data_IF_589910840251
#
_entry.id   IF_589910840251
#
_cell.length_a   1.000
_cell.length_b   1.000
_cell.length_c   1.000
_cell.angle_alpha   90.00
_cell.angle_beta   90.00
_cell.angle_gamma   90.00
#
_symmetry.space_group_name_H-M   'P 1'
#
loop_
_entity.id
_entity.type
_entity.pdbx_description
1 polymer ?
#
# COMPACT_ATOMS: atom_id res chain seq x y z
N UNK A 1 -19.90 9.09 18.94
CA UNK A 1 -18.90 9.61 18.10
C UNK A 1 -19.73 10.54 17.47
N UNK A 2 -20.98 10.12 16.94
CA UNK A 2 -21.74 11.08 15.58
C UNK A 2 -22.12 12.35 16.76
N UNK A 3 -22.86 12.20 17.88
CA UNK A 3 -24.15 13.20 18.68
C UNK A 3 -22.72 13.92 19.61
N UNK A 4 -21.48 13.25 19.66
CA UNK A 4 -20.61 14.01 20.41
C UNK A 4 -20.00 15.05 19.25
N UNK A 5 -19.82 15.10 18.26
CA UNK A 5 -19.50 15.86 16.87
C UNK A 5 -19.97 16.93 17.17
N UNK A 6 -21.87 16.56 16.78
CA UNK A 6 -23.01 17.54 16.62
C UNK A 6 -23.21 18.40 17.78
N UNK A 7 -22.54 17.71 18.93
CA UNK A 7 -23.05 18.71 20.35
C UNK A 7 -21.77 20.17 20.06
N UNK A 8 -20.24 19.89 19.62
CA UNK A 8 -19.15 20.94 19.97
C UNK A 8 -19.67 21.87 19.18
N UNK A 9 -19.05 23.05 19.82
CA UNK A 9 -19.22 24.10 19.66
C UNK A 9 -17.90 24.50 18.83
N UNK A 10 -18.15 25.85 18.16
CA UNK A 10 -17.50 26.69 17.44
C UNK A 10 -15.72 26.72 17.72
N UNK A 11 -15.46 27.24 19.28
CA UNK A 11 -14.29 27.15 19.55
C UNK A 11 -14.00 25.56 20.09
N UNK A 12 -14.37 24.75 19.97
CA UNK A 12 -14.00 22.98 20.49
C UNK A 12 -13.88 22.94 19.01
N UNK A 13 -14.56 22.44 17.86
CA UNK A 13 -14.20 22.45 16.83
C UNK A 13 -12.31 23.29 15.98
N UNK A 14 -12.73 24.73 16.46
CA UNK A 14 -11.13 25.10 16.06
C UNK A 14 -10.09 24.66 17.07
N UNK A 15 -9.93 24.84 18.15
CA UNK A 15 -9.49 23.75 18.58
C UNK A 15 -8.98 22.42 18.52
N UNK A 16 -10.05 21.65 18.00
CA UNK A 16 -9.36 20.43 17.42
C UNK A 16 -8.85 20.94 16.05
N UNK A 17 -9.00 21.41 15.13
CA UNK A 17 -8.60 21.72 13.65
C UNK A 17 -7.18 22.24 14.15
N UNK A 18 -6.92 23.27 14.97
CA UNK A 18 -5.56 23.24 14.74
C UNK A 18 -5.00 22.40 15.84
N UNK A 19 -5.16 22.01 16.48
CA UNK A 19 -5.09 20.23 16.62
C UNK A 19 -4.47 19.08 15.97
N UNK A 20 -5.05 19.03 15.26
CA UNK A 20 -5.13 17.75 14.24
C UNK A 20 -4.38 18.67 12.71
N UNK A 21 -4.06 19.64 12.96
CA UNK A 21 -3.67 20.58 12.11
C UNK A 21 -1.97 20.48 12.16
N UNK A 22 -2.09 20.64 13.44
CA UNK A 22 -0.44 20.55 14.07
C UNK A 22 0.20 19.09 13.85
N UNK A 23 -0.36 17.99 13.54
CA UNK A 23 0.44 17.00 13.90
C UNK A 23 1.21 16.62 12.46
N UNK A 24 2.60 16.32 12.77
CA UNK A 24 3.69 16.14 11.70
C UNK A 24 3.38 14.56 11.71
N UNK A 25 3.24 14.95 9.75
CA UNK A 25 3.42 13.21 9.60
C UNK A 25 4.73 12.05 9.99
N UNK A 26 4.65 11.01 10.24
CA UNK A 26 6.48 10.47 10.41
C UNK A 26 6.32 9.59 9.53
N UNK A 27 7.21 9.11 9.04
CA UNK A 27 7.68 8.22 8.33
C UNK A 27 7.54 6.70 9.64
N UNK A 28 7.13 5.53 8.93
CA UNK A 28 6.08 4.54 9.50
C UNK A 28 7.40 3.39 9.42
N UNK A 29 7.61 3.29 7.78
CA UNK A 29 7.74 2.07 7.05
C UNK A 29 9.47 2.59 6.65
N UNK A 30 10.74 1.74 6.91
CA UNK A 30 12.02 1.48 6.25
C UNK A 30 12.00 0.83 5.61
N UNK A 31 12.30 1.12 3.61
CA UNK A 31 12.62 0.07 3.24
C UNK A 31 14.03 -0.23 3.13
N UNK A 32 14.11 -1.61 2.85
CA UNK A 32 15.73 -2.57 2.94
C UNK A 32 15.59 -3.38 1.73
N UNK A 33 16.41 -2.80 0.77
CA UNK A 33 16.99 -3.72 -0.09
C UNK A 33 18.17 -4.18 0.28
N UNK A 34 17.92 -5.90 0.00
CA UNK A 34 18.76 -7.18 0.67
C UNK A 34 18.42 -8.26 -0.37
N UNK A 35 19.19 -9.13 -0.27
CA UNK A 35 18.93 -10.70 -1.43
C UNK A 35 18.48 -11.84 -0.54
N UNK A 36 18.86 -11.48 0.82
CA UNK A 36 17.95 -12.19 2.07
C UNK A 36 17.39 -11.67 3.09
N UNK A 37 16.73 -12.06 3.46
CA UNK A 37 15.65 -11.62 4.53
C UNK A 37 16.17 -12.73 5.97
N UNK A 38 16.24 -11.98 7.29
CA UNK A 38 15.71 -13.04 8.30
C UNK A 38 14.51 -13.73 8.22
N UNK A 39 14.42 -15.10 8.31
CA UNK A 39 13.33 -16.33 8.20
C UNK A 39 12.30 -15.78 8.68
N UNK A 40 10.82 -15.50 8.02
CA UNK A 40 9.99 -14.69 8.02
C UNK A 40 8.93 -16.10 8.77
N UNK A 41 8.61 -15.50 10.22
CA UNK A 41 7.62 -16.47 10.79
C UNK A 41 6.17 -15.55 10.31
N UNK A 42 4.85 -16.49 10.59
CA UNK A 42 3.44 -15.68 10.72
C UNK A 42 3.40 -16.23 12.42
N UNK A 43 3.28 -14.68 12.66
CA UNK A 43 2.61 -14.40 14.09
C UNK A 43 0.76 -13.91 14.02
N UNK A 44 0.51 -15.12 14.09
CA UNK A 44 -0.91 -14.35 13.95
C UNK A 44 -1.64 -14.27 12.10
N UNK A 45 -2.07 -12.50 12.12
CA UNK A 45 -1.85 -12.31 10.69
C UNK A 45 -0.93 -11.56 10.00
N UNK A 46 0.24 -11.44 10.41
CA UNK A 46 1.81 -10.79 10.10
C UNK A 46 2.60 -11.41 10.22
N UNK A 47 4.00 -10.93 9.70
CA UNK A 47 5.03 -11.91 9.11
C UNK A 47 6.44 -11.41 10.99
N UNK A 48 6.53 -11.82 10.91
CA UNK A 48 8.08 -12.03 12.29
C UNK A 48 9.65 -12.02 11.68
N UNK A 49 10.77 -11.47 11.99
CA UNK A 49 11.82 -11.67 11.60
C UNK A 49 12.42 -11.79 12.52
N UNK A 50 12.21 -12.46 13.90
CA UNK A 50 12.97 -12.26 14.85
C UNK A 50 14.06 -13.29 15.27
N UNK A 51 14.73 -13.85 14.26
CA UNK A 51 15.62 -15.11 14.24
C UNK A 51 16.83 -15.16 13.50
N UNK A 52 18.22 -15.17 13.81
CA UNK A 52 19.31 -15.40 13.01
C UNK A 52 19.38 -16.15 11.93
N UNK A 53 18.53 -17.29 12.02
CA UNK A 53 18.61 -17.59 10.34
C UNK A 53 17.74 -16.96 9.32
N UNK A 54 18.45 -17.20 7.96
CA UNK A 54 18.10 -15.79 7.13
C UNK A 54 17.93 -16.95 5.54
N UNK A 55 16.77 -16.47 4.62
CA UNK A 55 16.61 -17.38 2.94
C UNK A 55 16.70 -16.18 2.59
N UNK A 56 16.58 -16.39 1.01
CA UNK A 56 16.79 -15.79 -0.08
C UNK A 56 15.57 -15.02 -0.19
N UNK A 57 15.39 -13.87 -0.58
CA UNK A 57 14.28 -12.62 -0.56
C UNK A 57 13.17 -13.29 -1.80
N UNK A 58 14.51 -13.66 -2.97
CA UNK A 58 13.50 -13.83 -4.29
C UNK A 58 12.88 -12.20 -4.94
N UNK A 59 11.43 -12.39 -5.57
CA UNK A 59 10.73 -11.46 -5.52
C UNK A 59 9.62 -11.01 -4.92
N UNK A 60 10.12 -11.54 -3.77
CA UNK A 60 9.22 -11.49 -2.53
C UNK A 60 9.05 -9.67 -1.17
N UNK A 61 8.36 -9.47 -1.01
CA UNK A 61 8.12 -8.45 -0.44
C UNK A 61 7.93 -8.44 0.86
N UNK A 62 8.65 -8.59 2.22
CA UNK A 62 8.29 -9.25 3.51
C UNK A 62 8.49 -7.87 4.46
N UNK A 63 7.26 -7.04 4.39
CA UNK A 63 6.73 -6.07 5.77
C UNK A 63 6.61 -6.71 7.14
N UNK A 64 7.49 -6.39 8.45
CA UNK A 64 7.58 -6.61 9.98
C UNK A 64 7.46 -5.72 10.80
N UNK A 65 6.59 -5.51 11.85
CA UNK A 65 6.70 -4.67 12.62
C UNK A 65 8.33 -4.59 13.17
N UNK A 66 8.91 -3.66 13.66
CA UNK A 66 10.52 -3.28 14.06
C UNK A 66 10.25 -4.26 15.86
N UNK A 67 9.03 -4.12 16.62
CA UNK A 67 9.02 -4.34 17.75
C UNK A 67 7.20 -4.94 17.76
N UNK A 68 6.96 -6.22 17.69
CA UNK A 68 5.99 -7.27 17.74
C UNK A 68 5.20 -6.90 19.27
N UNK A 69 6.02 -6.70 20.45
CA UNK A 69 5.13 -6.66 21.43
C UNK A 69 4.87 -5.31 21.56
N UNK A 70 5.12 -4.23 20.88
CA UNK A 70 4.27 -2.97 21.10
C UNK A 70 2.95 -2.60 20.34
N UNK A 71 3.67 -3.64 18.51
CA UNK A 71 2.76 -3.90 17.82
C UNK A 71 1.39 -4.77 17.99
N UNK A 72 1.53 -5.88 19.16
CA UNK A 72 0.13 -6.50 19.25
C UNK A 72 -0.07 -5.67 20.45
N UNK A 73 -0.41 -4.63 20.76
CA UNK A 73 -0.61 -4.01 22.22
C UNK A 73 -1.16 -2.59 21.29
N UNK A 74 -1.24 -2.51 19.87
CA UNK A 74 -1.81 -1.86 19.26
C UNK A 74 -1.40 -0.20 19.75
N UNK A 75 0.22 -0.42 19.60
CA UNK A 75 0.88 1.15 19.61
C UNK A 75 0.95 1.80 18.62
N UNK A 76 0.50 2.94 18.27
CA UNK A 76 0.75 3.69 16.50
C UNK A 76 1.70 4.58 16.35
N UNK A 77 2.87 4.27 17.15
CA UNK A 77 4.07 4.55 16.82
C UNK A 77 5.16 3.18 16.59
N UNK A 78 4.76 2.25 16.88
CA UNK A 78 6.02 1.46 15.79
C UNK A 78 6.51 1.45 13.86
N UNK A 79 7.09 1.24 14.19
CA UNK A 79 7.48 1.10 12.38
C UNK A 79 7.69 0.02 12.20
N UNK A 80 7.88 -0.12 10.69
CA UNK A 80 8.12 -1.64 9.79
C UNK A 80 9.25 -1.32 8.97
N UNK A 81 9.66 -2.13 9.43
CA UNK A 81 10.63 -2.52 7.67
C UNK A 81 9.96 -3.44 6.50
N UNK A 82 10.11 -2.94 5.70
CA UNK A 82 10.02 -3.33 4.30
C UNK A 82 10.95 -3.99 3.67
N UNK A 83 11.76 -5.33 3.60
CA UNK A 83 12.52 -5.87 3.29
C UNK A 83 12.49 -6.20 1.27
N UNK A 84 12.73 -5.80 0.52
CA UNK A 84 12.61 -5.74 -1.02
C UNK A 84 13.78 -6.42 -1.99
N UNK A 85 13.38 -7.14 -2.69
CA UNK A 85 15.09 -7.62 -3.51
C UNK A 85 15.59 -5.98 -4.07
N UNK A 86 17.15 -5.97 -4.01
CA UNK A 86 17.84 -5.08 -4.46
C UNK A 86 17.23 -5.00 -5.83
N UNK A 87 17.45 -3.45 -6.24
CA UNK A 87 16.86 -2.59 -7.60
C UNK A 87 15.62 -2.12 -7.42
N UNK A 88 14.37 -2.56 -6.23
CA UNK A 88 13.65 -1.93 -6.25
C UNK A 88 12.84 -1.11 -6.49
N UNK A 89 13.55 -0.60 -5.63
CA UNK A 89 13.63 0.92 -5.23
C UNK A 89 13.98 2.18 -6.59
N UNK A 90 15.43 1.45 -7.59
CA UNK A 90 15.46 2.31 -8.63
C UNK A 90 14.63 1.99 -9.73
N UNK A 91 13.92 0.67 -9.75
CA UNK A 91 12.97 -0.11 -10.37
C UNK A 91 11.39 0.85 -10.67
N UNK A 92 10.98 0.94 -9.15
CA UNK A 92 10.08 1.94 -9.09
C UNK A 92 10.28 2.99 -9.12
N UNK A 93 11.14 3.80 -9.11
CA UNK A 93 11.68 5.46 -9.43
C UNK A 93 11.15 5.53 -11.02
N UNK A 94 12.09 4.21 -11.60
CA UNK A 94 12.04 4.20 -13.37
C UNK A 94 10.62 4.03 -13.63
N UNK A 95 9.56 3.40 -13.20
CA UNK A 95 8.39 3.08 -13.28
C UNK A 95 7.58 4.44 -13.31
N UNK A 96 7.79 5.15 -12.36
CA UNK A 96 7.03 6.14 -11.90
C UNK A 96 7.18 7.43 -12.62
N UNK A 97 8.56 7.61 -13.44
CA UNK A 97 8.69 8.40 -14.35
C UNK A 97 8.90 8.09 -15.49
N UNK A 98 8.00 6.94 -16.15
CA UNK A 98 7.50 6.91 -17.24
C UNK A 98 6.16 7.49 -17.74
N UNK A 99 6.82 8.11 -19.11
CA UNK A 99 5.45 9.02 -19.85
C UNK A 99 4.13 8.09 -20.01
N UNK A 100 4.21 6.55 -19.91
CA UNK A 100 3.08 5.70 -20.38
C UNK A 100 2.58 5.64 -19.23
N UNK A 101 3.06 5.83 -18.37
CA UNK A 101 1.99 5.66 -16.66
C UNK A 101 1.76 6.71 -15.94
N UNK A 102 2.21 7.98 -16.56
CA UNK A 102 1.79 9.19 -15.84
C UNK A 102 1.34 9.52 -14.04
N UNK A 103 2.03 8.63 -13.01
CA UNK A 103 1.86 8.82 -11.73
C UNK A 103 2.01 10.19 -11.70
N UNK A 104 2.77 11.13 -11.46
CA UNK A 104 2.89 12.38 -11.38
C UNK A 104 1.91 13.10 -11.86
N UNK A 105 1.46 12.36 -12.90
CA UNK A 105 0.24 13.79 -13.62
C UNK A 105 -0.79 13.68 -12.88
N UNK A 106 -1.72 12.72 -12.04
CA UNK A 106 -2.38 12.57 -11.46
C UNK A 106 -1.89 12.79 -9.90
N UNK A 107 -0.55 12.05 -9.42
CA UNK A 107 -0.86 12.11 -7.82
C UNK A 107 0.15 13.30 -7.39
N UNK A 108 0.53 13.80 -8.56
CA UNK A 108 1.19 15.38 -8.55
C UNK A 108 2.55 14.98 -8.21
N UNK A 109 3.90 15.53 -8.85
CA UNK A 109 5.07 15.69 -9.02
C UNK A 109 5.84 15.49 -7.69
N UNK A 110 5.14 15.47 -6.50
CA UNK A 110 5.43 15.04 -5.64
C UNK A 110 5.68 13.68 -4.87
N UNK A 111 4.27 12.91 -5.61
CA UNK A 111 3.36 12.00 -5.13
C UNK A 111 2.84 11.66 -4.07
N UNK A 112 2.11 13.26 -3.47
CA UNK A 112 1.97 14.09 -2.13
C UNK A 112 0.31 13.50 -2.55
N UNK A 113 -0.57 13.62 -3.59
CA UNK A 113 -1.46 13.67 -3.86
C UNK A 113 -2.62 15.27 -3.77
N UNK A 114 -3.64 15.29 -4.50
CA UNK A 114 -4.26 16.29 -4.78
C UNK A 114 -5.44 16.32 -3.61
N UNK A 115 -6.36 16.85 -3.52
CA UNK A 115 -8.07 17.31 -2.74
C UNK A 115 -8.69 16.00 -3.24
N UNK A 116 -8.53 15.01 -4.26
CA UNK A 116 -9.14 14.09 -4.76
C UNK A 116 -8.44 13.01 -5.24
N UNK A 117 -7.19 13.24 -5.52
CA UNK A 117 -6.50 12.41 -5.56
C UNK A 117 -5.20 12.01 -4.65
N UNK A 118 -5.37 10.62 -3.62
CA UNK A 118 -4.51 10.20 -2.94
C UNK A 118 -3.26 10.23 -3.17
N UNK A 119 -2.52 10.88 -1.82
CA UNK A 119 -0.91 10.42 -1.79
C UNK A 119 -0.45 9.38 -1.79
N UNK A 120 0.78 8.97 -2.60
CA UNK A 120 0.97 7.70 -2.29
C UNK A 120 2.66 7.28 -2.15
N UNK A 121 2.97 9.02 -1.79
CA UNK A 121 4.47 8.96 -1.28
C UNK A 121 4.46 8.72 0.27
N UNK A 122 5.46 7.49 0.71
CA UNK A 122 5.55 7.40 2.24
C UNK A 122 4.62 6.27 2.28
N UNK A 123 4.03 5.49 1.70
CA UNK A 123 2.68 4.59 1.85
C UNK A 123 3.73 3.31 1.81
N UNK A 124 3.46 2.24 2.41
CA UNK A 124 3.71 0.19 2.17
C UNK A 124 4.13 0.45 1.33
N UNK A 125 4.71 -0.29 0.72
CA UNK A 125 5.11 -1.03 -0.35
C UNK A 125 4.65 -2.28 -0.54
N UNK A 126 4.10 -2.91 0.84
CA UNK A 126 2.89 -4.07 1.07
C UNK A 126 1.80 -3.15 -0.16
N UNK A 127 1.23 -2.28 0.89
CA UNK A 127 0.20 -2.01 0.36
C UNK A 127 -0.15 -1.71 -1.06
N UNK A 128 1.00 -0.47 -1.78
CA UNK A 128 0.80 -0.53 -2.96
C UNK A 128 0.96 -1.44 -3.86
N UNK A 129 1.88 -2.20 -3.68
CA UNK A 129 1.34 -3.98 -4.23
C UNK A 129 0.01 -4.26 -4.36
N UNK A 130 0.05 -4.12 -3.19
CA UNK A 130 -1.65 -5.04 -2.98
C UNK A 130 -2.66 -3.58 -4.21
N UNK A 131 -2.68 -2.77 -3.57
CA UNK A 131 -3.79 -1.53 -4.75
C UNK A 131 -3.48 -1.91 -5.99
N UNK A 132 -2.45 -1.88 -6.29
CA UNK A 132 -1.90 -2.89 -7.84
C UNK A 132 -2.26 -3.54 -8.43
N UNK A 133 -2.50 -4.66 -7.32
CA UNK A 133 -2.74 -5.76 -7.88
C UNK A 133 -4.21 -5.82 -8.12
N UNK A 134 -5.02 -5.43 -7.03
CA UNK A 134 -6.36 -5.53 -6.83
C UNK A 134 -6.93 -4.74 -8.26
N UNK A 135 -6.47 -3.81 -8.60
CA UNK A 135 -6.96 -2.97 -9.93
C UNK A 135 -6.70 -3.55 -11.51
N UNK A 136 -5.30 -4.50 -11.19
CA UNK A 136 -4.96 -5.21 -12.27
C UNK A 136 -6.60 -6.42 -12.06
N UNK A 137 -6.99 -7.01 -11.32
CA UNK A 137 -7.40 -7.99 -11.22
C UNK A 137 -9.20 -7.61 -11.18
N UNK A 138 -9.60 -6.32 -11.07
CA UNK A 138 -10.75 -5.81 -11.22
C UNK A 138 -11.44 -6.21 -9.71
N UNK A 139 -10.68 -6.48 -8.45
CA UNK A 139 -11.00 -6.66 -7.21
C UNK A 139 -11.38 -4.94 -6.41
N UNK A 140 -10.95 -3.87 -7.44
CA UNK A 140 -11.40 -2.59 -6.72
C UNK A 140 -11.54 -1.43 -7.74
N UNK A 141 -12.77 -1.69 -8.06
CA UNK A 141 -13.61 -1.45 -9.34
C UNK A 141 -15.03 -0.44 -9.06
N UNK A 142 -14.72 0.57 -8.12
CA UNK A 142 -15.25 1.83 -7.45
C UNK A 142 -15.57 2.88 -8.84
N UNK A 143 -16.05 3.57 -9.11
CA UNK A 143 -16.27 4.96 -9.83
C UNK A 143 -15.23 5.60 -9.91
N UNK A 144 -14.03 6.13 -8.62
CA UNK A 144 -13.10 6.56 -8.41
C UNK A 144 -11.96 6.28 -8.64
N UNK A 145 -12.19 4.50 -9.18
CA UNK A 145 -10.67 3.74 -9.48
C UNK A 145 -10.64 3.31 -10.62
N UNK A 146 -11.44 4.03 -11.51
CA UNK A 146 -11.53 3.80 -13.08
C UNK A 146 -10.16 4.04 -13.65
N UNK A 147 -9.63 5.77 -13.48
CA UNK A 147 -8.01 5.81 -13.87
C UNK A 147 -6.52 4.87 -13.29
N UNK A 148 -7.25 4.18 -12.50
CA UNK A 148 -5.92 3.39 -11.56
C UNK A 148 -6.16 1.76 -12.53
N UNK A 149 -7.26 1.32 -12.64
CA UNK A 149 -7.95 0.66 -14.27
C UNK A 149 -7.04 0.32 -14.67
N UNK A 150 -7.31 1.31 -15.46
CA UNK A 150 -6.42 1.44 -16.78
C UNK A 150 -5.12 1.40 -16.84
N UNK A 151 -4.63 1.81 -15.65
CA UNK A 151 -3.10 2.05 -15.26
C UNK A 151 -2.63 0.50 -14.88
N UNK A 152 -3.53 -0.41 -13.93
CA UNK A 152 -3.03 -1.39 -13.77
C UNK A 152 -3.33 -2.46 -14.90
N UNK A 153 -3.76 -2.23 -15.92
CA UNK A 153 -3.93 -3.11 -17.00
C UNK A 153 -2.80 -2.87 -17.85
N UNK A 154 -2.42 -1.38 -18.50
CA UNK A 154 -1.03 -0.79 -18.87
C UNK A 154 0.16 -1.45 -18.61
N UNK A 155 0.39 -1.37 -16.80
CA UNK A 155 1.59 -2.19 -16.23
C UNK A 155 1.17 -3.95 -16.69
N UNK A 156 0.40 -4.18 -17.15
CA UNK A 156 -0.08 -5.67 -17.06
C UNK A 156 0.89 -6.05 -18.93
N UNK A 157 0.39 -5.23 -19.79
CA UNK A 157 0.80 -5.48 -21.13
C UNK A 157 2.42 -4.91 -20.60
N UNK A 158 2.97 -4.00 -19.69
CA UNK A 158 4.02 -3.14 -19.56
C UNK A 158 5.11 -4.67 -19.26
N UNK A 159 4.44 -5.98 -18.56
CA UNK A 159 5.67 -6.71 -17.94
C UNK A 159 6.17 -6.20 -16.21
N UNK A 160 5.08 -5.48 -15.38
CA UNK A 160 5.80 -5.07 -14.37
C UNK A 160 5.51 -6.25 -13.41
N UNK A 161 4.91 -7.75 -13.70
CA UNK A 161 5.42 -8.96 -13.00
C UNK A 161 5.71 -9.76 -13.35
N UNK A 162 6.28 -10.47 -13.44
CA UNK A 162 7.22 -11.46 -14.15
C UNK A 162 6.16 -12.58 -14.15
N UNK A 163 5.72 -13.30 -15.12
CA UNK A 163 4.89 -14.57 -15.38
C UNK A 163 3.90 -15.03 -14.75
N UNK A 164 3.00 -14.19 -14.64
CA UNK A 164 1.66 -15.26 -14.27
C UNK A 164 0.63 -15.34 -15.51
N UNK A 165 0.62 -15.85 -16.42
CA UNK A 165 0.20 -15.95 -17.62
C UNK A 165 -0.88 -17.13 -16.97
N UNK A 166 -1.69 -17.17 -15.85
CA UNK A 166 -2.65 -17.82 -15.40
C UNK A 166 -3.70 -17.92 -16.63
N UNK A 167 -3.91 -19.19 -17.15
CA UNK A 167 -4.41 -19.52 -18.46
C UNK A 167 -6.15 -18.55 -18.38
N UNK A 168 -6.37 -18.34 -19.14
CA UNK A 168 -7.72 -18.00 -19.64
C UNK A 168 -8.64 -18.83 -19.74
N UNK A 169 -9.03 -19.37 -18.30
CA UNK A 169 -9.80 -19.87 -18.05
C UNK A 169 -11.04 -19.17 -17.42
N UNK A 170 -11.99 -18.63 -18.68
CA UNK A 170 -13.49 -18.26 -18.27
C UNK A 170 -14.05 -19.15 -17.82
N UNK A 171 -14.20 -19.47 -16.96
CA UNK A 171 -15.45 -20.43 -16.27
C UNK A 171 -16.21 -18.86 -15.37
N UNK A 172 -17.32 -18.50 -16.29
CA UNK A 172 -17.87 -17.40 -15.33
C UNK A 172 -18.72 -17.83 -14.31
N UNK A 173 -18.12 -17.22 -12.96
CA UNK A 173 -18.36 -17.31 -11.96
C UNK A 173 -19.62 -16.21 -12.02
N UNK A 174 -20.94 -16.66 -12.03
CA UNK A 174 -22.32 -15.91 -11.73
C UNK A 174 -22.59 -15.47 -10.55
N UNK A 175 -22.62 -13.95 -10.26
CA UNK A 175 -22.52 -13.36 -9.15
C UNK A 175 -23.88 -13.43 -8.37
N UNK A 176 -24.49 -14.56 -7.63
CA UNK A 176 -26.00 -14.44 -6.93
C UNK A 176 -26.17 -12.99 -6.65
N UNK A 177 -27.93 -13.40 -7.90
CA UNK A 177 -28.84 -12.07 -7.49
C UNK A 177 -29.30 -12.11 -6.23
N UNK A 178 -28.54 -11.54 -4.99
CA UNK A 178 -29.42 -10.99 -3.72
C UNK A 178 -30.93 -10.03 -4.06
N UNK A 179 -32.06 -11.22 -4.54
CA UNK A 179 -33.24 -10.69 -4.65
C UNK A 179 -33.94 -10.66 -2.67
N UNK A 180 -34.74 -9.19 -3.01
CA UNK A 180 -35.02 -8.20 -1.70
C UNK A 180 -36.27 -8.97 -0.87
#
# INVERSE_FOLDING_TARGET
>A
MISLAKAANDDEIKAAAEYFAAIKPKKLVDVVETETVPKPTVAGWFFVTKGDEREPIGMRIIETPTDVGRFVNRDARVRFTAYVPPGSVAAGRGLAAKPEIACAACHGERLTGTDVVPGIAGRSPTYIFRQLYEYQHGFRAGPESQPMIEVGQSAQRGRLFGACRLSRHAGAVKRPTVTR
#
